data_IF_631026825303
#
_entry.id   IF_631026825303
#
_cell.length_a   1.000
_cell.length_b   1.000
_cell.length_c   1.000
_cell.angle_alpha   90.00
_cell.angle_beta   90.00
_cell.angle_gamma   90.00
#
_symmetry.space_group_name_H-M   'P 1'
#
loop_
_entity.id
_entity.type
_entity.pdbx_description
1 polymer ?
#
# COMPACT_ATOMS: atom_id res chain seq x y z
N UNK A 1 -19.82 -0.74 -26.99
CA UNK A 1 -20.47 -0.09 -27.43
C UNK A 1 -19.60 1.21 -27.63
N UNK A 2 -18.98 2.20 -28.35
CA UNK A 2 -18.90 2.92 -28.85
C UNK A 2 -18.56 4.66 -27.79
N UNK A 3 -18.06 4.32 -26.58
CA UNK A 3 -17.77 5.83 -25.64
C UNK A 3 -16.87 6.37 -25.13
N UNK A 4 -15.66 5.70 -25.99
CA UNK A 4 -14.23 6.38 -26.48
C UNK A 4 -14.07 7.86 -26.40
N UNK A 5 -14.45 8.24 -27.65
CA UNK A 5 -14.90 9.76 -27.93
C UNK A 5 -15.68 10.94 -27.75
N UNK A 6 -16.59 10.50 -26.68
CA UNK A 6 -17.79 11.07 -25.73
C UNK A 6 -17.08 12.15 -24.92
N UNK A 7 -15.91 11.72 -24.54
CA UNK A 7 -15.08 12.57 -23.62
C UNK A 7 -14.32 13.32 -23.50
N UNK A 8 -13.51 13.57 -24.47
CA UNK A 8 -12.29 13.91 -24.90
C UNK A 8 -12.87 15.37 -25.14
N UNK A 9 -12.37 16.25 -24.33
CA UNK A 9 -12.63 17.60 -24.41
C UNK A 9 -12.28 18.22 -25.72
N UNK A 10 -11.78 17.87 -26.64
CA UNK A 10 -11.44 18.22 -27.90
C UNK A 10 -12.90 18.19 -28.76
N UNK A 11 -13.65 16.86 -28.79
CA UNK A 11 -14.96 16.48 -29.33
C UNK A 11 -15.99 17.32 -28.82
N UNK A 12 -16.03 17.54 -27.32
CA UNK A 12 -16.92 18.52 -26.56
C UNK A 12 -16.79 19.92 -27.48
N UNK A 13 -15.56 20.76 -27.39
CA UNK A 13 -15.62 21.55 -28.14
C UNK A 13 -16.29 21.46 -29.25
N UNK A 14 -15.54 20.84 -30.59
CA UNK A 14 -16.19 20.58 -31.41
C UNK A 14 -17.48 20.52 -31.66
N UNK A 15 -17.90 19.99 -30.57
CA UNK A 15 -19.58 19.70 -30.68
C UNK A 15 -20.08 20.73 -30.24
N UNK A 16 -20.01 21.91 -29.29
CA UNK A 16 -20.35 22.96 -29.15
C UNK A 16 -19.90 24.04 -30.25
N UNK A 17 -19.43 24.05 -30.72
CA UNK A 17 -18.72 24.94 -31.78
C UNK A 17 -19.62 24.81 -33.17
N UNK A 18 -20.26 23.46 -33.80
CA UNK A 18 -21.10 23.25 -34.25
C UNK A 18 -22.26 23.33 -33.92
N UNK A 19 -22.72 22.83 -32.72
CA UNK A 19 -23.97 23.89 -31.84
C UNK A 19 -24.01 25.04 -32.27
N UNK A 20 -22.89 25.88 -31.61
CA UNK A 20 -23.28 27.57 -32.41
C UNK A 20 -23.69 28.02 -33.69
N UNK A 21 -22.68 27.27 -34.35
CA UNK A 21 -22.65 27.52 -35.88
C UNK A 21 -24.26 27.15 -36.50
N UNK A 22 -25.16 26.23 -36.21
CA UNK A 22 -26.40 26.01 -36.49
C UNK A 22 -27.09 26.78 -35.65
N UNK A 23 -27.03 26.95 -34.76
CA UNK A 23 -28.03 28.00 -34.07
C UNK A 23 -28.23 29.17 -34.77
N UNK A 24 -27.32 29.89 -35.39
CA UNK A 24 -27.03 30.87 -36.28
C UNK A 24 -27.83 30.75 -37.21
N UNK A 25 -28.35 29.79 -38.15
CA UNK A 25 -29.58 29.32 -38.88
C UNK A 25 -30.84 28.52 -38.81
N UNK A 26 -31.88 29.03 -38.29
CA UNK A 26 -32.73 28.62 -37.59
C UNK A 26 -33.68 27.93 -38.66
N UNK A 27 -33.50 26.38 -38.84
CA UNK A 27 -34.46 25.99 -39.41
C UNK A 27 -35.12 25.17 -38.12
N UNK A 28 -36.48 25.85 -38.52
CA UNK A 28 -37.48 25.65 -37.47
C UNK A 28 -37.68 24.48 -36.83
N UNK A 29 -37.67 24.04 -35.32
CA UNK A 29 -38.05 23.29 -34.55
C UNK A 29 -38.93 23.37 -33.72
N UNK A 30 -40.05 23.35 -33.18
CA UNK A 30 -40.69 23.48 -32.42
C UNK A 30 -40.00 22.97 -30.81
N UNK A 31 -40.47 24.21 -30.04
CA UNK A 31 -39.54 24.61 -28.50
C UNK A 31 -40.56 23.55 -27.65
N UNK A 32 -40.38 22.94 -26.83
CA UNK A 32 -40.88 22.59 -25.59
C UNK A 32 -40.34 23.99 -24.21
N UNK A 33 -41.39 23.99 -23.99
CA UNK A 33 -41.90 25.54 -22.76
C UNK A 33 -40.74 24.82 -21.36
N UNK A 34 -39.64 25.32 -21.39
CA UNK A 34 -38.39 25.57 -19.78
C UNK A 34 -37.12 25.49 -20.15
N UNK A 35 -36.67 25.46 -21.64
CA UNK A 35 -35.78 25.79 -21.90
C UNK A 35 -34.79 27.42 -22.18
N UNK A 36 -33.96 27.23 -21.61
CA UNK A 36 -32.95 28.92 -22.13
C UNK A 36 -32.93 28.71 -23.40
N UNK A 37 -33.30 30.47 -23.51
CA UNK A 37 -33.32 30.49 -25.40
C UNK A 37 -32.32 30.59 -26.11
N UNK A 38 -31.43 30.95 -25.47
CA UNK A 38 -29.86 30.34 -25.97
C UNK A 38 -29.44 29.10 -26.36
N UNK A 39 -30.06 27.82 -25.27
CA UNK A 39 -29.79 26.82 -25.20
C UNK A 39 -30.68 26.02 -25.92
N UNK A 40 -30.42 25.33 -27.19
CA UNK A 40 -31.26 23.90 -28.04
C UNK A 40 -30.89 22.81 -27.27
N UNK A 41 -30.21 22.26 -26.19
CA UNK A 41 -29.48 21.39 -26.07
C UNK A 41 -29.04 20.57 -26.50
N UNK A 42 -28.30 20.86 -27.81
CA UNK A 42 -27.46 19.48 -28.77
C UNK A 42 -26.54 19.14 -27.99
N UNK A 43 -26.64 17.61 -28.17
CA UNK A 43 -25.30 16.92 -27.25
C UNK A 43 -25.13 16.31 -25.97
N UNK A 44 -26.97 16.73 -25.54
CA UNK A 44 -27.17 16.52 -24.52
C UNK A 44 -28.14 14.56 -24.55
N UNK A 45 -28.28 14.06 -25.45
CA UNK A 45 -28.94 13.19 -26.64
C UNK A 45 -28.31 12.21 -27.56
N UNK A 46 -28.41 11.11 -27.21
CA UNK A 46 -27.85 10.33 -28.22
C UNK A 46 -28.01 10.37 -29.44
N UNK A 47 -29.09 11.06 -30.02
CA UNK A 47 -29.38 11.56 -31.63
C UNK A 47 -28.72 12.76 -32.32
N UNK A 48 -28.28 13.87 -30.98
CA UNK A 48 -27.16 14.74 -31.68
C UNK A 48 -26.20 14.05 -31.48
N UNK A 49 -25.31 13.14 -30.54
CA UNK A 49 -23.93 12.13 -30.94
C UNK A 49 -24.31 11.67 -32.53
N UNK A 50 -25.44 11.05 -33.01
CA UNK A 50 -25.50 10.22 -34.13
C UNK A 50 -25.52 11.40 -35.85
N UNK A 51 -26.01 12.80 -35.26
CA UNK A 51 -25.92 13.54 -36.03
C UNK A 51 -24.54 14.16 -36.52
N UNK A 52 -23.73 14.01 -35.45
CA UNK A 52 -22.62 14.68 -35.00
C UNK A 52 -21.73 13.72 -36.23
N UNK A 53 -21.81 12.28 -35.71
CA UNK A 53 -21.19 11.47 -36.77
C UNK A 53 -21.31 11.23 -37.71
N UNK A 54 -23.05 11.58 -38.42
CA UNK A 54 -22.85 11.43 -39.36
C UNK A 54 -23.11 12.87 -40.30
N UNK A 55 -22.88 13.82 -40.00
CA UNK A 55 -21.93 15.14 -40.37
C UNK A 55 -20.68 15.18 -40.96
N UNK A 56 -19.68 14.43 -39.70
CA UNK A 56 -18.46 13.85 -40.07
C UNK A 56 -18.53 13.02 -40.80
N UNK A 57 -18.61 11.85 -41.10
CA UNK A 57 -19.15 10.74 -42.28
C UNK A 57 -19.16 11.36 -43.40
N UNK A 58 -19.96 12.37 -43.53
CA UNK A 58 -20.50 12.32 -44.85
C UNK A 58 -19.79 13.74 -45.50
N UNK A 59 -18.72 14.40 -45.09
CA UNK A 59 -17.65 15.12 -45.52
C UNK A 59 -15.94 13.90 -45.15
N UNK A 60 -16.10 13.32 -46.61
CA UNK A 60 -15.13 12.36 -46.82
C UNK A 60 -15.08 11.50 -45.99
N UNK A 61 -14.31 10.03 -46.38
CA UNK A 61 -13.55 9.47 -45.66
C UNK A 61 -12.23 10.04 -45.00
N UNK A 62 -12.59 10.38 -44.06
CA UNK A 62 -11.63 11.08 -42.85
C UNK A 62 -11.30 10.87 -41.90
N UNK A 63 -11.38 8.87 -41.61
CA UNK A 63 -10.90 8.41 -40.15
C UNK A 63 -9.31 9.07 -39.88
N UNK A 64 -9.30 9.95 -40.42
CA UNK A 64 -7.29 10.34 -40.06
C UNK A 64 -7.21 12.01 -39.27
N UNK A 65 -8.20 12.97 -39.25
CA UNK A 65 -8.32 14.17 -38.39
C UNK A 65 -7.93 13.67 -37.27
N UNK A 66 -8.55 12.80 -36.52
CA UNK A 66 -8.22 12.79 -35.29
C UNK A 66 -6.77 12.27 -34.75
N UNK A 67 -6.68 11.56 -35.64
CA UNK A 67 -4.75 11.41 -35.61
C UNK A 67 -3.76 11.75 -35.91
N UNK A 68 -4.33 12.99 -36.83
CA UNK A 68 -3.43 13.76 -37.46
C UNK A 68 -3.79 15.26 -37.11
N UNK A 69 -4.27 15.34 -35.77
CA UNK A 69 -4.57 16.79 -35.05
C UNK A 69 -3.25 16.44 -33.73
N UNK A 70 -3.54 15.14 -32.97
CA UNK A 70 -2.48 14.56 -32.38
C UNK A 70 -1.29 14.50 -32.87
N UNK A 71 -0.66 14.33 -33.73
CA UNK A 71 0.52 14.18 -34.24
C UNK A 71 0.65 15.45 -34.77
N UNK A 72 -0.21 16.62 -35.16
CA UNK A 72 0.32 18.15 -34.96
C UNK A 72 0.74 18.53 -34.28
N UNK A 73 -0.11 18.31 -32.67
CA UNK A 73 0.25 18.57 -31.59
C UNK A 73 1.65 17.80 -31.41
N UNK A 74 1.82 16.64 -31.21
CA UNK A 74 3.24 15.83 -30.94
C UNK A 74 4.31 16.46 -31.97
N UNK A 75 4.52 16.78 -33.03
CA UNK A 75 4.92 17.87 -33.88
C UNK A 75 5.74 19.24 -33.44
N UNK A 76 4.27 19.66 -32.85
CA UNK A 76 4.74 21.43 -32.92
C UNK A 76 5.56 21.80 -31.13
N UNK A 77 5.22 20.07 -30.48
CA UNK A 77 5.72 19.97 -29.35
C UNK A 77 7.45 19.98 -29.33
N UNK A 78 7.40 18.86 -30.09
CA UNK A 78 8.86 18.58 -30.84
C UNK A 78 9.69 19.74 -30.76
N UNK A 79 8.76 20.34 -31.92
CA UNK A 79 9.44 22.19 -32.49
C UNK A 79 9.99 23.00 -31.34
N UNK A 80 9.00 23.09 -30.04
CA UNK A 80 9.48 24.03 -29.33
C UNK A 80 10.23 23.37 -28.29
N UNK A 81 10.54 22.24 -28.31
CA UNK A 81 11.54 21.40 -27.36
C UNK A 81 12.99 21.66 -27.76
N UNK A 82 12.62 21.55 -29.25
CA UNK A 82 14.47 21.76 -30.00
C UNK A 82 14.41 23.07 -29.69
N UNK A 83 13.64 23.88 -30.39
CA UNK A 83 14.11 25.84 -30.03
C UNK A 83 14.64 25.51 -28.70
N UNK A 84 13.79 25.41 -27.39
CA UNK A 84 14.02 25.37 -25.86
C UNK A 84 15.58 25.42 -25.54
N UNK A 85 15.65 23.98 -26.33
CA UNK A 85 17.04 23.38 -25.77
C UNK A 85 18.67 24.12 -26.50
N UNK A 86 17.99 24.72 -27.84
CA UNK A 86 19.10 25.89 -28.39
C UNK A 86 19.11 27.35 -27.48
N UNK A 87 18.28 27.47 -27.18
CA UNK A 87 18.04 29.11 -27.04
C UNK A 87 17.76 29.53 -25.42
N UNK A 88 17.61 28.17 -24.52
CA UNK A 88 17.46 28.68 -23.03
C UNK A 88 18.48 27.49 -22.64
N UNK A 89 19.38 28.03 -21.72
CA UNK A 89 20.41 27.33 -21.13
C UNK A 89 19.80 26.81 -20.15
N UNK A 90 18.43 27.12 -19.42
CA UNK A 90 18.26 26.01 -18.06
C UNK A 90 17.81 24.72 -18.78
N UNK A 91 17.14 24.89 -19.92
CA UNK A 91 16.50 23.61 -20.38
C UNK A 91 17.38 22.83 -21.29
N UNK A 92 17.26 21.53 -20.52
CA UNK A 92 18.14 20.31 -21.22
C UNK A 92 17.23 19.50 -21.52
N UNK A 93 18.18 18.12 -21.86
CA UNK A 93 17.41 16.98 -22.59
C UNK A 93 16.37 16.07 -21.78
N UNK A 94 17.21 16.50 -20.61
CA UNK A 94 15.80 15.94 -19.57
C UNK A 94 14.67 16.78 -19.04
N UNK A 95 14.68 17.84 -19.60
CA UNK A 95 13.14 18.97 -20.08
C UNK A 95 12.42 18.14 -20.98
N UNK A 96 12.76 17.61 -21.94
CA UNK A 96 11.62 17.13 -23.03
C UNK A 96 11.02 16.26 -22.59
N UNK A 97 9.65 16.21 -22.84
CA UNK A 97 8.51 15.42 -22.54
C UNK A 97 8.92 13.90 -23.07
N UNK A 98 9.37 13.32 -24.32
CA UNK A 98 9.88 11.76 -24.56
C UNK A 98 11.26 11.46 -23.31
N UNK A 99 12.10 12.53 -23.21
CA UNK A 99 12.80 11.78 -21.67
C UNK A 99 11.84 11.81 -20.60
N UNK A 100 10.76 12.60 -20.33
CA UNK A 100 9.82 13.02 -19.16
C UNK A 100 9.01 11.41 -18.59
N UNK A 101 8.54 10.73 -19.83
CA UNK A 101 7.65 9.56 -20.20
C UNK A 101 8.80 8.49 -20.36
N UNK A 102 9.70 8.51 -20.46
CA UNK A 102 10.77 7.60 -20.41
C UNK A 102 10.57 6.48 -18.77
N UNK A 103 9.51 5.46 -19.22
CA UNK A 103 9.69 4.99 -18.23
C UNK A 103 10.32 4.03 -17.25
N UNK A 104 11.65 3.90 -18.14
CA UNK A 104 13.02 3.39 -17.33
C UNK A 104 13.33 4.49 -16.42
N UNK A 105 13.22 5.60 -16.11
CA UNK A 105 13.79 6.86 -15.46
C UNK A 105 11.85 7.21 -14.06
N UNK A 106 11.27 6.30 -15.07
CA UNK A 106 10.16 6.49 -13.53
C UNK A 106 9.86 5.64 -12.30
N UNK A 107 10.49 6.01 -11.24
CA UNK A 107 9.96 5.58 -9.83
C UNK A 107 8.99 4.75 -9.14
N UNK A 108 8.17 5.61 -10.56
CA UNK A 108 6.58 5.16 -9.74
C UNK A 108 6.43 3.76 -11.28
N UNK A 109 6.77 3.48 -12.07
CA UNK A 109 7.28 2.30 -12.75
C UNK A 109 8.04 1.03 -11.80
N UNK A 110 9.22 1.88 -11.80
CA UNK A 110 10.12 1.06 -11.19
C UNK A 110 9.26 0.48 -9.61
N UNK A 111 8.24 0.98 -8.99
CA UNK A 111 7.82 0.58 -7.89
C UNK A 111 6.59 -0.44 -8.27
N UNK A 112 5.79 0.14 -9.25
CA UNK A 112 4.88 -0.33 -9.53
C UNK A 112 4.67 -1.88 -10.40
N UNK A 113 5.81 -1.60 -11.17
CA UNK A 113 5.89 -2.80 -12.45
C UNK A 113 7.39 -3.60 -12.36
N UNK A 114 8.62 -3.06 -11.69
CA UNK A 114 9.97 -3.34 -11.59
C UNK A 114 10.54 -2.64 -12.38
N UNK A 115 11.81 -3.29 -13.35
CA UNK A 115 12.86 -2.66 -13.72
C UNK A 115 12.62 -3.36 -15.31
N UNK A 116 11.16 -3.89 -15.85
CA UNK A 116 10.83 -4.31 -16.61
C UNK A 116 9.39 -3.36 -17.82
N UNK A 117 9.90 -3.75 -19.26
CA UNK A 117 8.76 -3.14 -19.50
C UNK A 117 7.58 -3.43 -18.84
N UNK A 118 6.48 -2.82 -19.46
CA UNK A 118 4.86 -3.38 -19.25
C UNK A 118 4.15 -3.54 -20.22
N UNK A 119 3.07 -4.58 -20.33
CA UNK A 119 2.44 -4.43 -21.50
C UNK A 119 1.30 -4.46 -20.66
N UNK A 120 0.29 -3.13 -20.76
CA UNK A 120 -1.17 -3.12 -20.30
C UNK A 120 -2.38 -4.43 -21.00
N UNK A 121 -1.69 -4.80 -22.30
CA UNK A 121 -2.57 -5.71 -23.30
C UNK A 121 -2.56 -7.14 -22.94
N UNK A 122 -1.13 -7.85 -22.24
CA UNK A 122 -0.81 -8.91 -22.09
C UNK A 122 -1.78 -9.15 -20.45
N UNK A 123 -3.07 -10.09 -20.51
CA UNK A 123 -4.01 -10.32 -19.43
C UNK A 123 -2.07 -11.32 -18.25
N UNK A 124 -1.52 -11.41 -18.19
CA UNK A 124 -0.41 -12.44 -17.77
C UNK A 124 0.30 -10.96 -16.85
N UNK A 125 0.79 -10.10 -17.35
CA UNK A 125 1.48 -8.88 -16.28
C UNK A 125 0.36 -7.88 -15.97
N UNK A 126 -0.94 -8.16 -16.19
CA UNK A 126 -2.09 -7.23 -15.46
C UNK A 126 -2.12 -8.15 -14.09
N UNK A 127 -1.98 -9.55 -13.87
CA UNK A 127 -2.15 -10.17 -12.68
C UNK A 127 -0.68 -10.57 -12.05
N UNK A 128 0.31 -9.70 -12.59
CA UNK A 128 1.09 -9.73 -11.25
C UNK A 128 1.11 -9.01 -9.94
N UNK A 129 2.03 -9.24 -8.47
CA UNK A 129 2.12 -8.54 -7.87
C UNK A 129 3.35 -7.67 -7.41
N UNK A 130 3.69 -7.02 -7.81
CA UNK A 130 5.59 -6.93 -7.38
C UNK A 130 5.70 -6.19 -6.07
N UNK A 131 6.40 -6.85 -5.24
CA UNK A 131 7.02 -6.67 -3.97
C UNK A 131 8.24 -5.96 -3.92
N UNK A 132 8.10 -4.74 -3.45
CA UNK A 132 9.99 -3.94 -3.23
C UNK A 132 10.24 -3.95 -1.81
N UNK A 133 9.75 -2.66 -1.37
CA UNK A 133 9.55 -2.42 0.15
C UNK A 133 8.77 -3.18 1.71
N UNK A 134 8.22 -3.40 0.90
CA UNK A 134 7.24 -4.12 1.34
C UNK A 134 7.67 -5.03 2.28
N UNK A 135 8.93 -5.38 1.86
CA UNK A 135 9.58 -6.88 2.56
C UNK A 135 10.05 -6.84 3.35
N UNK A 136 10.29 -5.83 3.59
CA UNK A 136 11.37 -5.23 4.84
C UNK A 136 10.62 -3.81 5.74
N UNK A 137 9.59 -3.15 5.08
CA UNK A 137 8.85 -2.30 5.68
C UNK A 137 7.95 -3.10 6.38
N UNK A 138 7.48 -3.86 6.28
CA UNK A 138 6.27 -4.46 6.70
C UNK A 138 7.14 -5.08 8.18
N UNK A 139 7.89 -6.38 8.40
CA UNK A 139 8.32 -6.45 9.49
C UNK A 139 9.24 -5.48 10.57
N UNK A 140 9.41 -4.51 9.83
CA UNK A 140 10.21 -3.37 10.70
C UNK A 140 9.01 -3.03 11.61
N UNK A 141 7.50 -2.60 11.41
CA UNK A 141 6.75 -2.18 12.15
C UNK A 141 7.03 -2.94 13.87
N UNK A 142 7.51 -3.87 14.63
CA UNK A 142 7.98 -3.95 15.16
C UNK A 142 8.81 -3.48 15.90
N UNK A 143 9.68 -2.87 15.45
CA UNK A 143 11.09 -1.84 15.86
C UNK A 143 10.62 -0.55 15.42
N UNK A 144 9.60 -0.52 15.10
CA UNK A 144 9.41 1.03 14.27
C UNK A 144 7.62 1.10 14.38
N UNK A 145 6.93 1.22 15.41
CA UNK A 145 5.74 0.81 15.17
C UNK A 145 4.89 2.32 14.48
N UNK A 146 5.25 3.73 14.77
CA UNK A 146 5.15 4.45 14.16
C UNK A 146 5.23 4.74 12.55
N UNK A 147 5.75 3.49 11.70
CA UNK A 147 5.31 3.22 10.20
C UNK A 147 4.11 2.79 10.12
N UNK A 148 3.22 2.15 11.40
CA UNK A 148 2.25 1.87 10.88
C UNK A 148 0.70 2.88 11.56
N UNK A 149 1.50 4.01 11.75
CA UNK A 149 0.60 5.13 12.35
C UNK A 149 0.06 4.05 14.17
N UNK A 150 0.90 3.53 14.56
CA UNK A 150 0.56 2.94 15.64
C UNK A 150 1.30 4.18 16.78
N UNK A 151 0.91 4.28 17.82
CA UNK A 151 1.02 5.10 18.71
C UNK A 151 1.75 3.97 20.26
N UNK A 152 3.19 3.46 19.54
CA UNK A 152 3.32 2.69 20.92
C UNK A 152 4.71 2.58 20.83
N UNK A 153 5.50 1.92 22.06
CA UNK A 153 7.05 1.77 21.55
C UNK A 153 7.43 0.42 21.12
N UNK A 154 8.45 0.37 20.29
CA UNK A 154 9.17 -0.49 19.66
C UNK A 154 9.55 -1.45 20.73
N UNK A 155 10.06 -3.38 20.28
CA UNK A 155 10.28 -3.94 20.64
C UNK A 155 11.35 -4.01 21.70
N UNK A 156 12.69 -3.13 21.45
CA UNK A 156 13.64 -2.50 21.75
C UNK A 156 13.75 -1.64 22.87
N UNK A 157 12.70 -0.44 23.12
CA UNK A 157 12.61 0.59 23.70
C UNK A 157 12.03 -0.54 25.20
N UNK A 158 10.95 -1.17 24.83
CA UNK A 158 10.10 -1.74 25.46
C UNK A 158 11.42 -3.15 26.49
N UNK A 159 12.12 -3.00 26.20
CA UNK A 159 13.18 -4.12 26.82
C UNK A 159 14.11 -3.24 27.30
N UNK A 160 14.59 -2.37 26.90
CA UNK A 160 15.60 -1.38 27.58
C UNK A 160 14.58 -0.78 29.03
N UNK A 161 13.78 -0.43 28.47
CA UNK A 161 12.56 -0.07 29.77
C UNK A 161 12.55 -0.71 30.54
N UNK A 162 12.05 -2.21 30.20
CA UNK A 162 11.96 -2.90 31.29
C UNK A 162 13.18 -3.16 32.04
N UNK A 163 14.58 -3.75 31.73
CA UNK A 163 15.72 -3.56 32.02
C UNK A 163 16.59 -2.79 32.73
N UNK A 164 16.01 -1.49 32.52
CA UNK A 164 16.87 -0.15 33.02
C UNK A 164 15.90 0.37 34.06
N UNK A 165 14.91 0.41 34.22
CA UNK A 165 13.83 1.24 34.55
C UNK A 165 12.96 0.59 35.69
N UNK A 166 11.98 -0.64 34.84
CA UNK A 166 11.45 -1.28 35.52
C UNK A 166 12.33 -2.18 37.05
N UNK A 167 13.32 -2.73 36.60
CA UNK A 167 13.94 -4.03 36.94
C UNK A 167 15.18 -3.40 37.51
N UNK A 168 15.33 -1.75 37.95
CA UNK A 168 16.77 -0.95 38.34
C UNK A 168 16.87 -1.26 39.67
N UNK A 169 18.28 -2.27 39.99
CA UNK A 169 18.47 -2.59 40.84
C UNK A 169 17.67 -3.82 41.69
N UNK A 170 17.12 -4.56 40.73
CA UNK A 170 16.73 -5.81 40.88
C UNK A 170 17.71 -6.76 40.93
N UNK A 171 17.66 -7.92 41.77
CA UNK A 171 18.75 -9.01 41.22
C UNK A 171 18.78 -9.54 40.56
N UNK A 172 17.51 -10.02 39.74
CA UNK A 172 17.32 -10.39 38.43
C UNK A 172 17.84 -9.44 36.97
N UNK A 173 17.44 -8.29 37.14
CA UNK A 173 18.00 -7.49 36.79
C UNK A 173 19.38 -8.24 35.01
N UNK A 174 20.40 -8.47 35.88
CA UNK A 174 21.44 -8.71 35.13
C UNK A 174 21.16 -10.40 34.47
N UNK A 175 20.10 -11.13 35.57
CA UNK A 175 19.95 -12.46 35.05
C UNK A 175 19.23 -12.04 33.67
N UNK A 176 18.01 -11.48 33.92
CA UNK A 176 16.80 -11.37 32.28
C UNK A 176 17.76 -11.25 31.23
N UNK A 177 19.00 -10.04 31.21
CA UNK A 177 19.78 -9.64 30.39
C UNK A 177 20.67 -10.77 29.74
N UNK A 178 21.09 -11.89 30.61
CA UNK A 178 21.68 -12.66 30.31
C UNK A 178 21.20 -13.86 29.33
N UNK A 179 19.54 -13.95 29.41
CA UNK A 179 18.70 -15.04 28.21
C UNK A 179 17.52 -14.30 27.75
N UNK A 180 17.88 -13.51 26.90
CA UNK A 180 16.22 -13.49 25.89
C UNK A 180 16.43 -14.59 24.87
N UNK A 181 15.00 -15.04 25.42
CA UNK A 181 14.69 -16.23 24.49
C UNK A 181 13.69 -15.92 23.88
N UNK A 182 13.52 -16.41 22.56
CA UNK A 182 12.53 -15.59 21.05
C UNK A 182 11.46 -16.43 21.16
N UNK A 183 10.27 -16.63 21.17
CA UNK A 183 9.44 -17.62 20.25
C UNK A 183 7.93 -17.17 19.80
N UNK A 184 7.54 -18.02 19.11
CA UNK A 184 6.35 -17.66 18.44
C UNK A 184 6.52 -17.23 16.88
N UNK A 185 5.80 -17.61 16.19
CA UNK A 185 6.12 -17.26 14.49
C UNK A 185 6.86 -16.12 13.95
N UNK A 186 6.65 -14.86 14.63
CA UNK A 186 7.41 -13.95 14.29
C UNK A 186 8.68 -13.53 14.32
N UNK A 187 9.35 -14.55 14.93
CA UNK A 187 10.82 -14.39 15.54
C UNK A 187 11.06 -15.40 14.40
N UNK A 188 10.61 -15.77 13.42
CA UNK A 188 10.73 -16.77 11.88
C UNK A 188 11.56 -15.86 10.54
N UNK A 189 11.01 -14.33 10.61
CA UNK A 189 12.11 -13.54 9.64
C UNK A 189 13.77 -13.29 9.96
N UNK A 190 13.69 -13.72 8.49
CA UNK A 190 15.45 -13.84 8.69
C UNK A 190 16.29 -12.61 9.24
N UNK A 191 17.45 -12.56 10.03
CA UNK A 191 18.09 -11.64 10.41
C UNK A 191 17.65 -11.08 11.50
N UNK A 192 15.85 -11.78 12.26
CA UNK A 192 15.58 -11.22 13.50
C UNK A 192 16.30 -11.32 14.87
N UNK A 193 17.22 -12.41 14.93
CA UNK A 193 17.38 -12.50 16.33
C UNK A 193 18.72 -11.55 16.29
N UNK A 194 19.58 -11.20 15.15
CA UNK A 194 20.73 -10.75 14.83
C UNK A 194 20.41 -8.97 14.97
N UNK A 195 19.35 -9.07 14.16
CA UNK A 195 18.68 -7.42 14.51
C UNK A 195 18.67 -6.72 16.07
N UNK A 196 17.76 -8.09 16.74
CA UNK A 196 17.47 -7.35 18.04
C UNK A 196 18.57 -7.34 18.82
N UNK A 197 19.75 -8.65 19.09
CA UNK A 197 20.81 -8.50 19.54
C UNK A 197 21.81 -7.34 19.44
N UNK A 198 21.80 -6.81 17.96
CA UNK A 198 22.29 -5.63 18.09
C UNK A 198 22.03 -4.47 18.27
N UNK A 199 20.85 -4.21 18.27
CA UNK A 199 20.08 -2.78 18.98
C UNK A 199 19.95 -3.18 20.22
N UNK A 200 19.95 -4.17 20.90
CA UNK A 200 19.76 -4.28 22.34
C UNK A 200 21.07 -3.98 23.10
N UNK A 201 21.82 -4.48 22.20
CA UNK A 201 23.44 -4.12 22.56
C UNK A 201 23.86 -2.60 22.66
N UNK A 202 23.29 -2.13 21.83
CA UNK A 202 23.84 -0.36 21.43
C UNK A 202 22.67 -0.10 22.61
N UNK A 203 21.72 -0.10 23.26
CA UNK A 203 20.88 0.66 24.24
C UNK A 203 21.58 0.63 25.78
N UNK A 204 21.43 -0.85 25.73
CA UNK A 204 22.25 -1.89 27.20
C UNK A 204 23.50 -1.24 27.39
N UNK A 205 23.77 -1.50 28.78
CA UNK A 205 25.19 -0.56 29.32
C UNK A 205 26.34 -1.63 28.55
N UNK A 206 27.82 -1.09 28.63
CA UNK A 206 28.83 -1.87 28.39
C UNK A 206 28.80 -3.37 29.17
N UNK A 207 28.77 -3.55 30.18
CA UNK A 207 29.01 -4.65 31.20
C UNK A 207 27.51 -5.92 31.15
N UNK A 208 26.43 -5.36 30.72
CA UNK A 208 25.59 -6.44 30.13
C UNK A 208 26.05 -7.23 29.45
N UNK A 209 25.74 -8.51 29.85
CA UNK A 209 26.07 -9.68 29.39
C UNK A 209 24.62 -10.13 28.27
N UNK A 210 24.30 -9.31 26.97
CA UNK A 210 23.39 -9.83 26.23
C UNK A 210 23.44 -10.79 25.31
N UNK A 211 22.56 -12.10 25.24
CA UNK A 211 22.38 -13.13 24.83
C UNK A 211 21.04 -13.45 24.51
N UNK A 212 21.16 -13.63 23.20
CA UNK A 212 19.81 -13.13 22.28
C UNK A 212 19.73 -15.02 21.63
N UNK A 213 18.62 -15.62 22.25
CA UNK A 213 18.39 -17.31 21.48
C UNK A 213 16.85 -17.13 20.65
N UNK A 214 16.97 -17.98 20.10
CA UNK A 214 15.63 -18.69 19.80
C UNK A 214 15.31 -20.03 19.90
N UNK A 215 13.86 -20.52 19.97
CA UNK A 215 13.51 -21.12 20.06
C UNK A 215 13.86 -22.34 19.06
N UNK A 216 13.62 -23.72 19.36
CA UNK A 216 14.45 -24.54 17.84
C UNK A 216 12.97 -24.66 17.08
N UNK A 217 11.86 -24.96 17.46
CA UNK A 217 10.31 -25.11 17.08
C UNK A 217 9.42 -23.58 17.38
N UNK A 218 9.47 -22.28 17.27
CA UNK A 218 9.02 -21.30 17.84
C UNK A 218 7.66 -21.34 17.96
N UNK A 219 6.90 -22.35 16.86
CA UNK A 219 5.61 -22.06 16.69
C UNK A 219 5.15 -23.34 17.46
N UNK A 220 5.63 -24.58 17.87
CA UNK A 220 5.01 -25.56 18.22
C UNK A 220 5.84 -25.57 19.62
N UNK A 221 7.06 -25.17 19.94
CA UNK A 221 7.44 -24.75 21.44
C UNK A 221 6.36 -24.97 22.52
N UNK A 222 5.76 -24.23 22.06
CA UNK A 222 4.60 -23.10 23.52
C UNK A 222 3.72 -24.47 23.37
N UNK A 223 3.17 -25.12 22.31
CA UNK A 223 2.35 -26.43 22.44
C UNK A 223 3.29 -27.64 23.59
N UNK A 224 4.03 -28.08 22.75
CA UNK A 224 5.14 -29.04 23.12
C UNK A 224 5.37 -28.88 25.00
N UNK A 225 5.69 -27.87 25.33
CA UNK A 225 5.73 -27.38 26.66
C UNK A 225 4.62 -27.49 27.38
N UNK A 226 3.76 -26.95 26.74
CA UNK A 226 2.14 -27.36 27.58
C UNK A 226 2.27 -28.98 27.82
N UNK A 227 2.02 -29.50 26.26
CA UNK A 227 2.34 -31.23 26.59
C UNK A 227 2.94 -31.67 27.27
N UNK A 228 4.05 -31.26 27.63
CA UNK A 228 5.16 -31.98 28.35
C UNK A 228 4.91 -31.82 29.95
N UNK A 229 4.36 -30.19 29.98
CA UNK A 229 3.83 -29.88 31.80
C UNK A 229 2.67 -30.62 32.20
N UNK A 230 1.38 -30.70 30.95
CA UNK A 230 0.19 -31.63 31.88
C UNK A 230 0.64 -33.18 31.67
N UNK A 231 1.58 -33.47 30.73
CA UNK A 231 1.85 -35.25 30.98
C UNK A 231 2.94 -35.47 32.51
N UNK A 232 3.81 -34.99 32.94
CA UNK A 232 4.81 -34.57 33.73
C UNK A 232 4.36 -34.77 35.63
N UNK A 233 3.12 -34.68 35.21
CA UNK A 233 2.95 -33.65 36.54
C UNK A 233 1.90 -34.49 37.77
N UNK A 234 2.31 -35.92 38.06
CA UNK A 234 1.75 -36.73 38.71
C UNK A 234 1.45 -35.64 40.14
N UNK A 235 2.30 -35.05 40.63
CA UNK A 235 2.10 -33.64 42.27
C UNK A 235 1.15 -32.42 41.70
N UNK A 236 1.75 -31.84 40.58
CA UNK A 236 1.16 -30.57 39.91
C UNK A 236 -0.57 -30.65 39.93
N UNK A 237 -0.66 -31.78 39.27
CA UNK A 237 -2.43 -32.19 38.67
C UNK A 237 -3.65 -31.86 39.81
N UNK A 238 -3.53 -32.00 41.47
CA UNK A 238 -3.62 -31.41 42.44
C UNK A 238 -3.91 -29.87 42.57
N UNK A 239 -3.01 -29.32 41.85
CA UNK A 239 -2.68 -28.09 42.45
C UNK A 239 -2.71 -27.11 41.56
N UNK A 240 -2.77 -27.29 40.07
CA UNK A 240 -2.86 -26.77 38.78
C UNK A 240 -4.28 -26.84 38.17
N UNK A 241 -4.87 -28.10 38.42
CA UNK A 241 -6.58 -28.38 37.71
C UNK A 241 -7.46 -27.98 38.81
N UNK A 242 -8.37 -27.72 37.72
CA UNK A 242 -9.45 -27.16 38.53
C UNK A 242 -10.88 -28.34 38.35
N UNK A 243 -10.89 -29.03 39.31
CA UNK A 243 -12.00 -30.38 39.03
C UNK A 243 -13.66 -29.65 38.35
N UNK A 244 -14.65 -30.67 37.63
CA UNK A 244 -15.74 -30.33 37.72
C UNK A 244 -16.65 -30.04 39.32
N UNK A 245 -16.06 -30.59 40.06
CA UNK A 245 -16.86 -30.11 41.37
C UNK A 245 -16.68 -28.46 41.64
N UNK A 246 -15.42 -28.17 41.71
CA UNK A 246 -14.75 -26.94 41.81
C UNK A 246 -15.18 -25.85 40.96
N UNK A 247 -15.29 -26.49 40.10
CA UNK A 247 -15.82 -25.36 39.19
C UNK A 247 -17.23 -24.94 39.06
N UNK A 248 -18.19 -26.32 39.27
CA UNK A 248 -19.38 -25.99 39.80
C UNK A 248 -19.58 -25.16 41.25
N UNK A 249 -18.49 -25.08 41.95
CA UNK A 249 -19.04 -24.56 43.95
C UNK A 249 -18.49 -22.82 43.42
N UNK A 250 -17.30 -22.45 42.71
CA UNK A 250 -16.35 -21.19 42.51
C UNK A 250 -16.81 -20.94 40.93
N UNK A 251 -17.50 -21.57 40.52
CA UNK A 251 -17.83 -20.61 39.03
C UNK A 251 -16.74 -20.10 38.03
N UNK A 252 -17.12 -19.77 36.72
CA UNK A 252 -16.11 -19.62 35.19
C UNK A 252 -15.19 -18.78 35.43
N UNK A 253 -15.29 -18.06 36.68
CA UNK A 253 -14.18 -17.50 36.67
C UNK A 253 -12.87 -17.66 37.34
N UNK A 254 -13.23 -18.99 37.91
CA UNK A 254 -12.50 -19.44 38.96
C UNK A 254 -10.85 -20.26 38.25
N UNK A 255 -9.57 -19.74 38.83
CA UNK A 255 -8.53 -20.22 38.22
C UNK A 255 -7.74 -20.60 39.38
N UNK A 256 -7.43 -21.46 39.21
CA UNK A 256 -6.00 -22.20 40.55
C UNK A 256 -4.69 -20.90 39.94
N UNK A 257 -3.95 -20.38 41.03
CA UNK A 257 -3.15 -19.80 41.15
C UNK A 257 -1.65 -20.61 40.75
N UNK A 258 -0.82 -20.50 40.20
CA UNK A 258 -0.10 -20.91 39.54
C UNK A 258 1.38 -19.96 38.68
N UNK A 259 2.53 -20.42 38.99
CA UNK A 259 3.62 -19.39 38.71
C UNK A 259 3.84 -19.43 36.97
N UNK A 260 2.93 -19.82 36.32
CA UNK A 260 3.06 -19.38 34.48
C UNK A 260 1.68 -19.36 34.32
N UNK A 261 0.77 -18.65 35.37
CA UNK A 261 -0.91 -18.82 35.37
C UNK A 261 -0.67 -16.76 35.30
N UNK A 262 -1.98 -16.15 34.79
CA UNK A 262 -1.93 -14.87 35.24
C UNK A 262 -1.67 -14.77 36.52
N UNK A 263 -2.00 -13.53 37.45
CA UNK A 263 -2.79 -12.87 38.54
C UNK A 263 -4.06 -13.01 38.96
N UNK A 264 -4.67 -13.70 39.52
CA UNK A 264 -6.30 -13.69 39.82
C UNK A 264 -6.28 -12.58 40.44
N UNK A 265 -7.40 -12.24 39.81
CA UNK A 265 -8.43 -10.54 40.36
C UNK A 265 -9.34 -11.37 41.15
#
# INVERSE_FOLDING_TARGET
ADLGNRKSQASQMRMKHIANLASDNPLGRKRRRGQNPDDDGFGADDADWAVYRDIQVGRNNDDGDEDEEEEDLGAQLKTIEAQLLQFDPDFTEQSTQEAQRDWTKSLHHAFTRGPYPYDPESARESAQLHLNVERIRVPEVLFQPSIAGVDQAGIVELVEMLLQSRLAGHPAQGEMAKDIFLTGGYCLFSGFEERLARELRAVLPVQAEVKVRRAGDPVLDAWRGAARWAGHSMGSRGQAFVSRAEWAEKGGEYLREHNLGNVFT
#
